data_IF_446827610865
#
_entry.id   IF_446827610865
#
_cell.length_a   1.000
_cell.length_b   1.000
_cell.length_c   1.000
_cell.angle_alpha   90.00
_cell.angle_beta   90.00
_cell.angle_gamma   90.00
#
_symmetry.space_group_name_H-M   'P 1'
#
loop_
_entity.id
_entity.type
_entity.pdbx_description
1 polymer ?
#
# COMPACT_ATOMS: atom_id res chain seq x y z
N UNK A 1 -7.41 -6.15 13.12
CA UNK A 1 -6.52 -7.07 13.62
C UNK A 1 -5.42 -6.80 11.55
N UNK A 2 -6.24 -6.56 10.42
CA UNK A 2 -6.23 -6.89 9.06
C UNK A 2 -4.55 -5.98 8.79
N UNK A 3 -4.99 -4.77 9.31
CA UNK A 3 -3.64 -3.74 8.54
C UNK A 3 -2.42 -4.16 9.14
N UNK A 4 -2.41 -4.11 10.56
CA UNK A 4 -0.48 -4.84 10.48
C UNK A 4 0.08 -5.72 9.61
N UNK A 5 -0.70 -6.74 8.98
CA UNK A 5 -0.48 -7.73 8.54
C UNK A 5 0.56 -7.10 7.10
N UNK A 6 -0.76 -5.92 6.56
CA UNK A 6 -0.48 -5.54 5.02
C UNK A 6 0.92 -4.68 5.16
N UNK A 7 1.21 -4.30 6.25
CA UNK A 7 2.45 -3.18 5.94
C UNK A 7 3.78 -3.64 6.65
N UNK A 8 3.60 -5.43 7.66
CA UNK A 8 4.40 -6.10 7.88
C UNK A 8 6.02 -5.65 7.07
N UNK A 9 5.65 -6.27 5.84
CA UNK A 9 6.97 -6.97 4.57
C UNK A 9 7.74 -4.74 4.54
N UNK A 10 6.94 -3.99 4.36
CA UNK A 10 6.88 -2.61 4.29
C UNK A 10 8.63 -2.21 5.56
N UNK A 11 7.66 -2.44 6.98
CA UNK A 11 8.00 -2.32 7.73
C UNK A 11 9.64 -2.86 8.30
N UNK A 12 9.38 -4.32 7.86
CA UNK A 12 10.48 -5.03 7.94
C UNK A 12 11.92 -4.59 6.91
N UNK A 13 11.40 -4.40 5.41
CA UNK A 13 12.05 -3.69 4.77
C UNK A 13 12.53 -2.58 5.42
N UNK A 14 11.84 -1.78 5.56
CA UNK A 14 12.26 -0.07 6.15
C UNK A 14 13.40 -0.54 7.63
N UNK A 15 13.28 -0.83 8.29
CA UNK A 15 13.96 -1.78 9.52
C UNK A 15 15.36 -1.85 9.00
N UNK A 16 15.35 -3.64 7.93
CA UNK A 16 16.10 -4.14 7.84
C UNK A 16 17.31 -2.73 7.12
N UNK A 17 17.00 -1.84 6.21
CA UNK A 17 17.60 -1.02 5.27
C UNK A 17 18.57 -0.51 6.02
N UNK A 18 17.84 -0.01 7.27
CA UNK A 18 19.27 0.55 8.53
C UNK A 18 19.92 -0.29 9.34
N UNK A 19 20.15 -1.71 9.74
CA UNK A 19 20.78 -2.45 9.99
C UNK A 19 21.64 -3.41 8.84
N UNK A 20 21.18 -3.84 7.58
CA UNK A 20 21.68 -4.86 6.87
C UNK A 20 21.41 -4.18 5.68
N UNK A 21 22.06 -5.39 4.73
CA UNK A 21 22.43 -4.82 3.13
C UNK A 21 21.13 -4.62 2.54
N UNK A 22 20.88 -4.17 1.45
CA UNK A 22 19.35 -3.96 0.69
C UNK A 22 19.05 -4.98 0.18
N UNK A 23 20.04 -6.18 0.00
CA UNK A 23 19.64 -7.58 -0.90
C UNK A 23 19.08 -8.42 0.09
N UNK A 24 19.51 -8.36 1.52
CA UNK A 24 18.96 -9.10 2.70
C UNK A 24 17.77 -8.49 2.76
N UNK A 25 17.71 -7.27 2.92
CA UNK A 25 16.27 -6.50 3.42
C UNK A 25 15.29 -6.89 2.59
N UNK A 26 15.69 -6.57 1.35
CA UNK A 26 14.30 -6.79 0.41
C UNK A 26 13.83 -8.04 0.20
N UNK A 27 15.22 -9.33 0.08
CA UNK A 27 14.17 -10.88 -0.34
C UNK A 27 14.19 -11.13 1.27
N UNK A 28 14.24 -10.77 2.05
CA UNK A 28 13.27 -10.82 4.17
C UNK A 28 12.17 -10.04 3.51
N UNK A 29 12.13 -8.94 2.68
CA UNK A 29 10.32 -8.73 2.74
C UNK A 29 9.40 -9.20 1.83
N UNK A 30 10.81 -9.57 0.47
CA UNK A 30 9.25 -10.88 0.15
C UNK A 30 8.98 -11.93 0.18
N UNK A 31 10.32 -12.69 1.54
CA UNK A 31 9.90 -13.76 1.71
C UNK A 31 8.32 -13.82 3.18
N UNK A 32 8.19 -12.65 3.84
CA UNK A 32 7.12 -11.91 4.22
C UNK A 32 6.30 -11.89 3.51
N UNK A 33 6.08 -11.53 2.39
CA UNK A 33 5.22 -11.19 1.55
C UNK A 33 4.25 -13.27 1.31
N UNK A 34 5.32 -13.56 0.74
CA UNK A 34 5.25 -14.56 0.68
C UNK A 34 4.60 -15.52 1.55
N UNK A 35 5.31 -15.55 2.51
CA UNK A 35 4.23 -16.27 4.38
C UNK A 35 2.72 -15.57 4.18
N UNK A 36 2.85 -13.73 4.16
CA UNK A 36 1.30 -13.89 3.89
C UNK A 36 0.72 -14.45 3.21
N UNK A 37 0.36 -14.46 2.00
CA UNK A 37 0.08 -15.09 1.02
C UNK A 37 -0.15 -16.72 1.04
N UNK A 38 0.65 -17.16 1.81
CA UNK A 38 0.68 -18.75 2.24
C UNK A 38 -0.28 -18.74 3.03
N UNK A 39 0.08 -17.85 4.05
CA UNK A 39 -1.40 -18.19 5.62
C UNK A 39 -2.60 -17.91 5.05
N UNK A 40 -2.77 -16.70 4.17
CA UNK A 40 -4.51 -16.38 3.80
C UNK A 40 -4.62 -17.64 2.84
N UNK A 41 -3.84 -18.45 1.61
CA UNK A 41 -4.13 -19.57 0.96
C UNK A 41 -4.77 -20.50 2.00
N UNK A 42 -3.82 -20.83 2.73
CA UNK A 42 -3.95 -21.84 3.85
C UNK A 42 -5.43 -21.19 4.95
N UNK A 43 -5.72 -20.28 5.13
CA UNK A 43 -7.00 -19.70 5.59
C UNK A 43 -8.23 -19.63 5.06
N UNK A 44 -7.70 -20.27 3.99
CA UNK A 44 -9.07 -20.49 2.67
C UNK A 44 -9.51 -18.76 2.11
N UNK A 45 -8.86 -17.46 2.55
CA UNK A 45 -9.03 -16.49 2.30
C UNK A 45 -8.19 -16.07 0.73
N UNK A 46 -8.45 -15.05 0.06
CA UNK A 46 -8.46 -14.62 -1.37
C UNK A 46 -6.43 -13.77 -1.01
N UNK A 47 -6.18 -14.49 -2.44
CA UNK A 47 -5.03 -13.82 -2.19
C UNK A 47 -5.06 -12.53 -2.88
N UNK A 48 -4.33 -11.66 -2.28
CA UNK A 48 -4.14 -10.02 -2.13
C UNK A 48 -3.04 -9.77 -2.60
N UNK A 49 -3.64 -8.87 -4.50
CA UNK A 49 -2.69 -8.08 -5.18
C UNK A 49 -1.60 -7.36 -4.40
N UNK A 50 -2.11 -6.53 -3.31
CA UNK A 50 -1.09 -5.94 -3.07
C UNK A 50 0.80 -6.84 -2.36
N UNK A 51 -0.33 -7.71 -1.60
CA UNK A 51 0.82 -8.92 -0.98
C UNK A 51 1.73 -9.59 -1.97
N UNK A 52 1.20 -10.35 -3.52
CA UNK A 52 1.36 -10.91 -3.99
C UNK A 52 2.55 -9.88 -5.39
N UNK A 53 2.11 -8.92 -5.72
CA UNK A 53 2.49 -7.73 -6.38
C UNK A 53 3.84 -7.66 -5.39
N UNK A 54 3.85 -6.97 -4.38
CA UNK A 54 4.65 -6.89 -3.28
C UNK A 54 5.78 -7.81 -3.31
N UNK A 55 5.54 -9.00 -3.12
CA UNK A 55 6.93 -10.22 -3.41
C UNK A 55 7.57 -10.48 -4.71
N UNK A 56 6.73 -9.73 -5.78
CA UNK A 56 7.56 -10.19 -6.71
C UNK A 56 8.08 -8.68 -7.08
N UNK A 57 7.77 -7.37 -6.55
CA UNK A 57 8.58 -6.48 -6.67
C UNK A 57 10.26 -6.43 -5.90
N UNK A 58 9.85 -7.10 -4.37
CA UNK A 58 10.80 -7.41 -3.43
C UNK A 58 11.83 -8.31 -4.40
N UNK A 59 11.31 -9.42 -4.63
CA UNK A 59 12.15 -10.47 -5.41
C UNK A 59 12.77 -9.78 -6.34
N UNK A 60 11.85 -8.81 -7.46
CA UNK A 60 12.96 -8.71 -8.71
C UNK A 60 14.19 -7.45 -8.38
N UNK A 61 13.75 -7.10 -7.32
CA UNK A 61 15.15 -5.69 -7.01
C UNK A 61 16.01 -6.97 -5.82
N UNK A 62 15.44 -7.70 -5.76
CA UNK A 62 16.80 -8.66 -4.99
C UNK A 62 17.54 -9.37 -6.24
N UNK A 63 16.75 -9.78 -7.08
CA UNK A 63 18.16 -10.36 -7.70
C UNK A 63 18.71 -9.00 -8.73
N UNK A 64 17.96 -8.03 -9.33
CA UNK A 64 18.84 -6.99 -9.87
C UNK A 64 20.06 -6.66 -8.87
N UNK A 65 19.67 -5.94 -7.82
CA UNK A 65 20.80 -5.65 -7.12
C UNK A 65 21.89 -7.35 -6.98
N UNK A 66 21.30 -8.32 -6.64
CA UNK A 66 22.14 -9.57 -6.52
C UNK A 66 23.34 -9.57 -8.42
N UNK A 67 22.52 -10.07 -9.30
CA UNK A 67 22.64 -10.35 -10.64
C UNK A 67 23.17 -9.15 -11.48
N UNK A 68 22.83 -8.04 -11.54
CA UNK A 68 23.03 -6.57 -12.44
C UNK A 68 23.92 -5.85 -11.65
N UNK A 69 23.30 -4.96 -10.33
CA UNK A 69 24.19 -3.91 -9.95
C UNK A 69 23.98 -4.18 -8.46
N UNK A 70 24.92 -4.55 -7.94
CA UNK A 70 25.04 -4.71 -6.15
C UNK A 70 25.42 -3.41 -5.55
N UNK A 71 25.63 -2.76 -6.68
CA UNK A 71 26.01 -0.97 -6.27
C UNK A 71 25.26 0.04 -6.18
N UNK A 72 23.67 -0.68 -6.60
CA UNK A 72 22.77 0.37 -6.83
C UNK A 72 22.72 1.12 -5.16
N UNK A 73 22.85 2.00 -5.27
CA UNK A 73 22.01 3.16 -3.84
C UNK A 73 21.35 3.00 -3.47
N UNK A 74 21.25 3.19 -1.83
CA UNK A 74 20.25 3.23 -0.91
C UNK A 74 18.83 3.59 -1.34
N UNK A 75 19.11 4.75 -2.04
CA UNK A 75 17.94 5.68 -2.95
C UNK A 75 17.25 5.72 -3.64
N UNK A 76 18.31 4.65 -5.09
CA UNK A 76 17.69 3.82 -6.06
C UNK A 76 16.86 2.44 -5.35
N UNK A 77 17.08 1.91 -4.75
CA UNK A 77 16.67 0.69 -3.92
C UNK A 77 15.15 1.23 -3.50
N UNK A 78 15.27 2.14 -2.67
CA UNK A 78 14.27 3.06 -1.93
C UNK A 78 12.81 3.58 -3.36
N UNK A 79 13.15 4.11 -4.23
CA UNK A 79 12.73 4.63 -5.39
C UNK A 79 12.06 3.19 -6.07
N UNK A 80 12.77 2.48 -6.41
CA UNK A 80 12.85 1.12 -7.11
C UNK A 80 11.10 0.20 -6.10
N UNK A 81 11.42 0.31 -4.55
CA UNK A 81 10.08 0.21 -4.06
C UNK A 81 8.82 0.65 -4.54
N UNK A 82 9.14 2.15 -3.76
CA UNK A 82 7.83 3.17 -4.32
C UNK A 82 7.35 3.11 -5.40
N UNK A 83 7.77 2.93 -6.59
CA UNK A 83 7.78 2.91 -8.36
C UNK A 83 6.78 1.77 -8.24
N UNK A 84 7.27 0.31 -7.48
CA UNK A 84 6.96 -0.86 -7.69
C UNK A 84 5.21 -0.67 -6.95
N UNK A 85 5.20 -0.15 -5.68
CA UNK A 85 3.89 0.01 -5.07
C UNK A 85 3.00 0.65 -5.82
N UNK A 86 3.19 1.83 -6.65
CA UNK A 86 2.57 2.69 -6.79
C UNK A 86 1.88 2.12 -8.80
N UNK A 87 3.10 1.40 -9.27
CA UNK A 87 2.42 0.37 -10.58
C UNK A 87 1.44 -0.65 -9.45
N UNK A 88 1.71 -1.40 -8.96
CA UNK A 88 0.49 -2.48 -8.54
C UNK A 88 -1.02 -1.72 -8.12
N UNK A 89 -0.43 -0.32 -7.28
CA UNK A 89 -1.87 -0.28 -7.00
C UNK A 89 -2.65 0.85 -7.71
N UNK A 90 -1.72 1.41 -9.45
CA UNK A 90 -2.50 2.23 -10.09
C UNK A 90 -3.05 0.85 -11.05
N UNK A 91 -2.25 -0.22 -10.61
CA UNK A 91 -2.10 -1.42 -11.88
C UNK A 91 -3.74 -2.32 -11.65
N UNK A 92 -3.90 -2.01 -9.99
CA UNK A 92 -5.20 -2.67 -9.58
C UNK A 92 -6.44 -1.74 -9.62
N UNK A 93 -6.53 -0.85 -9.80
CA UNK A 93 -7.38 0.31 -10.69
C UNK A 93 -7.96 0.07 -12.09
N UNK A 94 -6.88 0.24 -13.16
CA UNK A 94 -6.83 -0.38 -14.66
C UNK A 94 -7.54 -1.72 -14.65
N UNK A 95 -7.30 -2.26 -14.01
CA UNK A 95 -7.69 -4.05 -14.21
C UNK A 95 -9.16 -4.23 -13.47
N UNK A 96 -9.73 -2.36 -13.13
CA UNK A 96 -10.99 -2.52 -11.98
C UNK A 96 -11.17 -3.38 -11.11
N UNK A 97 -10.19 -3.75 -10.57
CA UNK A 97 -9.99 -4.49 -9.20
C UNK A 97 -9.16 -3.89 -7.88
N UNK A 98 -9.52 -2.72 -7.74
CA UNK A 98 -8.97 -2.09 -6.63
C UNK A 98 -8.11 -2.62 -5.27
N UNK A 99 -7.25 -2.53 -5.37
CA UNK A 99 -6.24 -3.67 -4.10
C UNK A 99 -7.12 -4.02 -2.62
N UNK A 100 -7.69 -2.57 -2.32
CA UNK A 100 -8.21 -2.11 -1.15
C UNK A 100 -9.26 -3.07 -0.72
N UNK A 101 -10.43 -3.73 -2.04
CA UNK A 101 -11.96 -4.21 -2.10
C UNK A 101 -10.93 -5.60 -1.63
N UNK A 102 -10.34 -6.23 -1.89
CA UNK A 102 -10.09 -7.54 -1.27
C UNK A 102 -9.87 -8.00 0.41
N UNK A 103 -9.68 -6.18 0.73
CA UNK A 103 -9.28 -6.19 2.25
C UNK A 103 -10.57 -5.90 3.08
N UNK A 104 -11.37 -5.25 2.01
CA UNK A 104 -12.12 -4.44 2.83
C UNK A 104 -13.74 -5.44 2.72
N UNK A 105 -13.56 -6.84 1.50
CA UNK A 105 -14.65 -7.63 1.82
C UNK A 105 -14.55 -8.72 2.66
N UNK A 106 -13.08 -8.69 3.44
CA UNK A 106 -13.06 -9.52 4.03
C UNK A 106 -13.05 -8.87 5.67
N UNK A 107 -13.12 -7.70 5.74
CA UNK A 107 -13.23 -6.73 6.87
C UNK A 107 -14.83 -6.17 7.29
N UNK A 108 -15.82 -6.21 6.23
CA UNK A 108 -17.20 -5.84 6.40
C UNK A 108 -18.14 -6.87 6.39
N UNK A 109 -19.58 -6.67 6.67
CA UNK A 109 -20.58 -7.67 6.62
C UNK A 109 -21.00 -7.85 5.07
N UNK A 110 -21.65 -8.65 4.70
CA UNK A 110 -22.21 -8.98 3.11
C UNK A 110 -23.48 -7.91 2.71
N UNK A 111 -24.15 -7.28 3.75
CA UNK A 111 -24.67 -5.98 3.53
C UNK A 111 -23.96 -4.80 3.55
N UNK A 112 -23.19 -4.81 4.18
CA UNK A 112 -22.21 -3.56 3.75
C UNK A 112 -21.43 -3.22 2.66
N UNK A 113 -21.01 -4.70 2.05
CA UNK A 113 -20.10 -4.99 0.86
C UNK A 113 -21.22 -5.24 -0.58
N UNK A 114 -22.36 -5.15 0.04
CA UNK A 114 -23.66 -5.13 -0.93
C UNK A 114 -24.13 -3.39 -1.24
N UNK A 115 -23.69 -2.47 -0.63
CA UNK A 115 -23.90 -1.04 -0.72
C UNK A 115 -23.32 -0.64 -1.73
N UNK A 116 -24.13 -0.02 -2.75
CA UNK A 116 -23.81 0.44 -3.91
C UNK A 116 -22.76 1.71 -3.70
N UNK A 117 -22.35 2.32 -2.94
CA UNK A 117 -21.36 3.00 -2.88
C UNK A 117 -19.50 2.33 -1.97
N UNK A 118 -19.45 0.93 -1.90
CA UNK A 118 -19.01 0.18 -1.28
C UNK A 118 -17.59 0.56 -2.28
N UNK A 119 -18.06 -0.25 -3.73
CA UNK A 119 -16.98 -0.11 -4.61
C UNK A 119 -16.40 0.81 -4.93
N UNK A 120 -16.99 2.06 -4.75
CA UNK A 120 -16.59 3.44 -5.27
C UNK A 120 -15.36 3.88 -4.01
N UNK A 121 -16.26 3.49 -2.76
CA UNK A 121 -14.93 3.86 -1.61
C UNK A 121 -13.71 3.20 -1.74
N UNK A 122 -13.23 1.91 -2.31
CA UNK A 122 -12.43 1.09 -2.37
C UNK A 122 -11.69 2.00 -3.58
N UNK A 123 -12.24 2.50 -4.56
CA UNK A 123 -11.58 3.52 -5.66
C UNK A 123 -10.84 4.29 -5.05
N UNK A 124 -11.59 5.32 -4.04
CA UNK A 124 -10.93 6.64 -3.76
C UNK A 124 -9.88 5.86 -2.55
N UNK A 125 -10.08 5.06 -2.11
CA UNK A 125 -9.04 4.51 -0.91
C UNK A 125 -8.21 4.36 -1.39
N UNK A 126 -7.76 3.22 -2.43
CA UNK A 126 -6.71 3.00 -3.22
C UNK A 126 -6.34 3.95 -3.95
N UNK A 127 -7.27 5.07 -4.54
CA UNK A 127 -6.74 6.02 -5.48
C UNK A 127 -5.48 6.75 -4.13
N UNK A 128 -6.03 7.34 -2.73
CA UNK A 128 -5.58 7.72 -1.75
C UNK A 128 -3.87 7.06 -1.55
N UNK A 129 -3.81 5.68 -1.20
CA UNK A 129 -2.71 4.75 -1.42
C UNK A 129 -1.75 5.31 -2.49
N UNK A 130 -2.42 5.03 -3.46
CA UNK A 130 -1.56 5.33 -5.64
C UNK A 130 -0.82 6.52 -5.06
N UNK A 131 -1.58 7.89 -4.86
CA UNK A 131 -1.06 9.22 -4.80
C UNK A 131 0.18 9.00 -3.64
N UNK A 132 -0.30 8.18 -2.30
CA UNK A 132 1.04 8.22 -1.60
C UNK A 132 1.97 7.81 -2.06
N UNK A 133 1.98 6.81 -2.47
CA UNK A 133 3.31 5.93 -3.10
C UNK A 133 4.17 6.81 -4.55
N UNK A 134 3.13 7.55 -4.91
CA UNK A 134 3.36 8.69 -6.31
C UNK A 134 4.06 9.66 -5.25
N UNK A 135 3.92 10.00 -4.31
CA UNK A 135 4.68 11.67 -3.40
C UNK A 135 5.78 10.86 -2.94
N UNK A 136 5.68 9.89 -2.50
CA UNK A 136 6.97 8.65 -2.15
C UNK A 136 8.32 8.89 -2.81
N UNK A 137 7.74 8.17 -4.33
CA UNK A 137 9.02 7.53 -5.45
C UNK A 137 8.90 9.04 -5.64
N UNK A 138 8.13 10.30 -6.25
CA UNK A 138 8.77 11.68 -6.51
C UNK A 138 9.62 11.98 -5.00
N UNK A 139 9.39 12.58 -4.20
CA UNK A 139 10.66 12.55 -3.18
C UNK A 139 11.62 11.97 -2.94
N UNK A 140 12.03 10.53 -3.18
CA UNK A 140 13.09 10.07 -3.22
C UNK A 140 13.72 10.46 -4.67
N UNK A 141 12.83 10.68 -5.65
CA UNK A 141 13.28 11.25 -7.19
C UNK A 141 14.19 12.11 -7.08
N UNK A 142 13.26 13.19 -6.37
CA UNK A 142 13.54 14.52 -5.79
C UNK A 142 15.15 14.52 -5.72
N UNK A 143 15.18 13.46 -4.14
CA UNK A 143 16.68 13.75 -3.47
C UNK A 143 17.70 13.00 -4.59
N UNK A 144 17.80 11.97 -5.59
CA UNK A 144 18.04 12.05 -6.65
C UNK A 144 19.08 13.04 -7.48
N UNK A 145 18.10 13.76 -8.26
CA UNK A 145 18.41 14.66 -8.90
C UNK A 145 19.13 16.20 -8.33
N UNK A 146 18.43 16.75 -6.82
CA UNK A 146 18.56 17.52 -6.20
C UNK A 146 19.79 16.97 -5.35
N UNK A 147 21.06 16.92 -5.49
CA UNK A 147 22.23 17.05 -4.49
C UNK A 147 21.90 18.01 -3.32
N UNK A 148 21.95 17.87 -1.91
CA UNK A 148 22.40 18.56 -0.55
C UNK A 148 20.75 19.04 -0.01
N UNK A 149 20.21 18.39 -0.41
CA UNK A 149 18.86 17.88 0.23
C UNK A 149 19.13 17.20 1.50
N UNK A 150 18.50 17.27 2.58
CA UNK A 150 18.94 16.34 4.07
C UNK A 150 18.11 15.21 3.41
N UNK A 151 18.80 13.73 3.86
CA UNK A 151 18.01 12.38 3.49
C UNK A 151 16.77 12.10 4.50
N UNK A 152 16.28 12.56 5.64
CA UNK A 152 15.60 12.67 6.33
C UNK A 152 14.54 13.25 5.63
N UNK A 153 14.67 14.23 4.75
CA UNK A 153 13.45 14.69 4.31
C UNK A 153 12.57 13.70 3.17
N UNK A 154 12.81 12.97 2.47
CA UNK A 154 12.26 11.19 2.17
C UNK A 154 11.49 10.43 3.25
N UNK A 155 12.29 11.14 4.35
CA UNK A 155 11.73 9.85 5.02
C UNK A 155 10.46 10.77 5.85
N UNK A 156 10.77 11.87 6.47
CA UNK A 156 9.19 12.85 6.47
C UNK A 156 7.94 12.94 5.61
N UNK A 157 8.29 12.54 4.24
CA UNK A 157 7.65 12.80 3.47
C UNK A 157 7.07 11.07 3.23
N UNK A 158 7.93 10.25 3.21
CA UNK A 158 6.92 8.63 3.63
C UNK A 158 5.79 8.41 4.63
N UNK A 159 6.88 9.40 5.96
CA UNK A 159 6.02 8.68 6.66
C UNK A 159 4.58 9.46 7.11
N UNK A 160 4.80 10.95 6.59
CA UNK A 160 3.48 12.03 6.28
C UNK A 160 2.54 10.96 5.43
N UNK A 161 3.02 10.70 3.93
CA UNK A 161 1.95 10.45 2.79
C UNK A 161 1.29 8.52 3.30
N UNK A 162 2.24 8.19 4.23
CA UNK A 162 2.00 7.05 4.37
C UNK A 162 0.77 6.85 5.41
N UNK A 163 1.27 7.97 6.42
CA UNK A 163 -0.02 8.21 7.55
C UNK A 163 -1.29 8.53 7.42
N UNK A 164 -1.42 10.21 6.42
CA UNK A 164 -2.31 10.23 5.54
C UNK A 164 -3.34 9.29 4.83
N UNK A 165 -2.73 8.31 4.10
CA UNK A 165 -3.15 7.43 3.84
C UNK A 165 -3.64 6.28 4.55
N UNK A 166 -3.37 5.84 5.86
CA UNK A 166 -3.59 4.80 7.00
C UNK A 166 -4.91 5.48 7.33
N UNK A 167 -4.76 7.06 7.53
CA UNK A 167 -6.05 7.91 8.49
C UNK A 167 -7.41 7.75 7.41
N UNK A 168 -6.68 8.48 6.28
CA UNK A 168 -8.31 8.59 5.24
C UNK A 168 -8.73 6.90 5.29
N UNK A 169 -7.84 5.81 5.41
CA UNK A 169 -8.51 4.81 4.77
C UNK A 169 -9.86 4.69 6.05
N UNK A 170 -9.70 4.51 7.42
CA UNK A 170 -10.26 5.15 8.38
C UNK A 170 -11.30 5.75 8.26
N UNK A 171 -10.62 7.00 8.21
CA UNK A 171 -11.94 8.54 8.26
C UNK A 171 -13.14 8.47 7.23
N UNK A 172 -12.26 8.04 6.17
CA UNK A 172 -13.30 7.72 4.64
C UNK A 172 -14.88 7.40 4.76
N UNK A 173 -14.80 5.91 5.18
CA UNK A 173 -16.11 5.36 5.37
C UNK A 173 -17.39 5.92 6.38
N UNK A 174 -16.26 6.24 7.78
CA UNK A 174 -17.13 7.18 8.25
C UNK A 174 -18.14 8.14 7.99
N UNK A 175 -17.01 9.04 7.32
CA UNK A 175 -17.59 10.43 6.46
C UNK A 175 -18.55 10.13 5.59
N UNK A 176 -18.81 8.80 4.60
CA UNK A 176 -19.48 8.32 3.37
C UNK A 176 -20.95 8.09 4.35
N UNK A 177 -20.97 7.33 5.93
CA UNK A 177 -21.96 7.37 6.87
C UNK A 177 -22.85 8.18 7.28
N UNK A 178 -21.73 9.05 7.81
CA UNK A 178 -22.71 10.43 8.30
C UNK A 178 -23.05 11.12 7.06
N UNK A 179 -22.39 10.97 6.34
CA UNK A 179 -22.88 12.25 4.71
C UNK A 179 -24.18 11.99 3.89
N UNK A 180 -23.90 10.10 3.85
CA UNK A 180 -25.58 9.69 2.82
C UNK A 180 -26.10 8.72 3.62
N UNK A 181 -26.23 8.84 4.66
CA UNK A 181 -26.84 7.68 5.63
C UNK A 181 -27.55 8.43 6.57
N UNK A 182 -27.30 9.34 7.30
CA UNK A 182 -27.15 9.95 8.43
C UNK A 182 -28.67 11.14 8.11
N UNK A 183 -28.53 11.60 6.95
CA UNK A 183 -29.04 12.59 6.07
C UNK A 183 -30.70 11.76 5.45
N UNK A 184 -30.28 10.61 5.48
CA UNK A 184 -31.58 9.77 4.73
C UNK A 184 -32.65 9.38 5.28
N UNK A 185 -32.08 9.26 7.05
CA UNK A 185 -33.17 9.25 8.15
C UNK A 185 -33.59 10.07 8.26
N UNK A 186 -33.27 11.18 8.18
CA UNK A 186 -33.78 12.79 8.62
C UNK A 186 -35.30 13.21 8.08
N UNK A 187 -35.27 12.84 6.63
CA UNK A 187 -37.04 12.83 6.34
C UNK A 187 -38.03 12.56 6.65
N UNK A 188 -38.98 13.17 7.29
CA UNK A 188 -39.83 12.64 7.84
C UNK A 188 -41.02 11.92 7.04
N UNK A 189 -41.02 10.33 6.46
CA UNK A 189 -41.86 9.84 5.94
C UNK A 189 -43.34 10.67 5.26
N UNK A 190 -42.96 11.57 4.59
CA UNK A 190 -44.22 11.83 4.19
C UNK A 190 -45.35 10.89 3.55
N UNK A 191 -46.46 11.07 4.18
CA UNK A 191 -47.46 9.56 4.10
C UNK A 191 -48.17 10.16 2.93
#
# INVERSE_FOLDING_TARGET
MAIFLILAPYGAYTFLMLVTSAVISVFAASAICLATVAIDVARGRSVKVLAAGSAIVFAAIGLYLALIDPQLGTLGVKLSVDVGIFVISLGSMLVRHPFTLQYALESVPAETAAMPGFLRANYIITAAWTAAALLMAAANLVLLYIPGLPLWSSLAVAFAARNCAIYFTKWYPEYRQIKYVAPARALPNAR
#
